data_IF_917725272904
#
_entry.id   IF_917725272904
#
_cell.length_a   1.000
_cell.length_b   1.000
_cell.length_c   1.000
_cell.angle_alpha   90.00
_cell.angle_beta   90.00
_cell.angle_gamma   90.00
#
_symmetry.space_group_name_H-M   'P 1'
#
loop_
_entity.id
_entity.type
_entity.pdbx_description
1 polymer ?
#
# COMPACT_ATOMS: atom_id res chain seq x y z
N UNK A 1 3.37 -98.72 -7.69
CA UNK A 1 1.93 -98.09 -8.46
C UNK A 1 2.80 -96.55 -8.92
N UNK A 2 3.28 -97.00 -10.58
CA UNK A 2 3.25 -95.98 -11.30
C UNK A 2 2.29 -95.44 -11.71
N UNK A 3 2.26 -94.30 -11.70
CA UNK A 3 1.13 -93.36 -12.75
C UNK A 3 2.03 -93.07 -13.82
N UNK A 4 1.66 -93.50 -14.81
CA UNK A 4 2.58 -92.95 -16.18
C UNK A 4 1.79 -91.27 -16.66
N UNK A 5 2.37 -90.49 -16.92
CA UNK A 5 1.79 -88.88 -17.44
C UNK A 5 1.62 -89.76 -18.74
N UNK A 6 -0.12 -88.81 -19.23
CA UNK A 6 -0.09 -88.84 -20.73
C UNK A 6 -0.08 -87.85 -21.40
N UNK A 7 1.32 -87.02 -21.70
CA UNK A 7 1.73 -85.54 -22.22
C UNK A 7 0.62 -85.64 -23.56
N UNK A 8 -1.05 -85.31 -23.78
CA UNK A 8 -1.41 -85.07 -24.59
C UNK A 8 -1.21 -84.23 -25.55
N UNK A 9 0.09 -84.34 -26.43
CA UNK A 9 0.49 -83.34 -27.58
C UNK A 9 -0.57 -83.54 -28.78
N UNK A 10 -1.44 -82.19 -28.33
CA UNK A 10 -2.68 -81.65 -29.53
C UNK A 10 -1.46 -80.45 -30.29
N UNK A 11 -0.80 -80.37 -31.29
CA UNK A 11 -0.27 -79.42 -31.88
C UNK A 11 -1.73 -78.12 -32.52
N UNK A 12 -1.09 -77.24 -32.12
CA UNK A 12 -2.45 -75.87 -32.86
C UNK A 12 -2.49 -75.85 -33.78
N UNK A 13 -3.91 -75.92 -34.58
CA UNK A 13 -4.03 -76.58 -35.86
C UNK A 13 -3.99 -74.29 -36.35
N UNK A 14 -2.81 -74.37 -38.04
CA UNK A 14 -2.77 -72.82 -38.80
C UNK A 14 -4.07 -72.24 -38.20
N UNK A 15 -5.62 -72.12 -38.50
CA UNK A 15 -6.04 -71.09 -37.94
C UNK A 15 -6.30 -70.88 -36.75
N UNK A 16 -6.20 -71.96 -35.76
CA UNK A 16 -6.04 -71.38 -34.06
C UNK A 16 -4.77 -70.56 -33.76
N UNK A 17 -3.71 -70.63 -34.81
CA UNK A 17 -2.79 -69.91 -34.30
C UNK A 17 -2.85 -68.34 -34.97
N UNK A 18 -3.72 -68.04 -35.99
CA UNK A 18 -4.15 -67.08 -36.48
C UNK A 18 -5.29 -66.28 -35.74
N UNK A 19 -6.31 -67.05 -35.73
CA UNK A 19 -7.06 -66.36 -35.00
C UNK A 19 -6.33 -65.72 -33.38
N UNK A 20 -5.81 -66.17 -32.59
CA UNK A 20 -4.85 -66.29 -31.59
C UNK A 20 -3.92 -64.90 -31.42
N UNK A 21 -3.51 -64.93 -32.74
CA UNK A 21 -2.41 -63.48 -33.42
C UNK A 21 -3.42 -62.58 -33.66
N UNK A 22 -4.84 -62.68 -34.05
CA UNK A 22 -5.25 -61.26 -34.65
C UNK A 22 -6.44 -60.94 -33.18
N UNK A 23 -6.30 -61.99 -32.36
CA UNK A 23 -6.80 -61.26 -31.35
C UNK A 23 -5.78 -60.95 -30.07
N UNK A 24 -4.41 -61.32 -29.75
CA UNK A 24 -3.65 -60.50 -29.39
C UNK A 24 -3.30 -59.24 -30.04
N UNK A 25 -3.00 -58.75 -31.64
CA UNK A 25 -3.14 -57.58 -32.08
C UNK A 25 -3.91 -56.40 -31.38
N UNK A 26 -5.45 -57.58 -31.35
CA UNK A 26 -6.18 -56.13 -31.06
C UNK A 26 -6.34 -56.05 -29.70
N UNK A 27 -6.06 -56.93 -28.10
CA UNK A 27 -5.68 -56.51 -27.25
C UNK A 27 -4.90 -55.28 -27.14
N UNK A 28 -3.83 -55.83 -27.79
CA UNK A 28 -2.42 -55.02 -27.39
C UNK A 28 -2.65 -53.77 -28.13
N UNK A 29 -3.18 -53.02 -28.64
CA UNK A 29 -3.88 -51.95 -29.35
C UNK A 29 -4.70 -51.33 -28.58
N UNK A 30 -5.57 -52.30 -28.06
CA UNK A 30 -6.93 -51.68 -27.32
C UNK A 30 -5.96 -51.22 -26.18
N UNK A 31 -5.20 -52.04 -24.96
CA UNK A 31 -4.57 -51.45 -23.98
C UNK A 31 -3.54 -50.75 -24.30
N UNK A 32 -2.87 -50.19 -25.56
CA UNK A 32 -1.97 -49.02 -25.75
C UNK A 32 -2.89 -48.11 -26.12
N UNK A 33 -4.14 -47.87 -26.49
CA UNK A 33 -4.67 -47.07 -26.23
C UNK A 33 -5.02 -46.62 -24.85
N UNK A 34 -5.71 -47.58 -24.19
CA UNK A 34 -6.04 -46.93 -22.96
C UNK A 34 -5.30 -46.65 -21.90
N UNK A 35 -3.77 -46.92 -22.49
CA UNK A 35 -2.25 -46.70 -21.42
C UNK A 35 -2.03 -45.40 -21.73
N UNK A 36 -2.11 -44.60 -22.68
CA UNK A 36 -2.13 -43.34 -23.81
C UNK A 36 -2.68 -42.68 -23.23
N UNK A 37 -3.65 -42.86 -23.10
CA UNK A 37 -4.67 -41.60 -22.86
C UNK A 37 -4.93 -41.80 -20.82
N UNK A 38 -4.21 -42.86 -20.39
CA UNK A 38 -4.06 -42.85 -18.76
C UNK A 38 -2.68 -41.91 -19.11
N UNK A 39 -1.63 -41.91 -19.45
CA UNK A 39 -0.32 -40.70 -19.19
C UNK A 39 -1.13 -39.45 -19.88
N UNK A 40 -1.83 -39.51 -20.70
CA UNK A 40 -2.40 -37.54 -21.21
C UNK A 40 -3.16 -37.45 -19.91
N UNK A 41 -4.14 -38.06 -19.13
CA UNK A 41 -4.52 -37.56 -18.11
C UNK A 41 -3.96 -37.78 -16.84
N UNK A 42 -3.30 -38.06 -16.45
CA UNK A 42 -1.90 -38.20 -15.65
C UNK A 42 -1.00 -36.34 -15.79
N UNK A 43 -0.82 -36.46 -17.35
CA UNK A 43 0.35 -35.26 -17.14
C UNK A 43 -0.60 -34.04 -17.20
N UNK A 44 -2.13 -34.08 -17.80
CA UNK A 44 -3.33 -32.98 -17.36
C UNK A 44 -3.11 -32.44 -15.89
N UNK A 45 -3.61 -33.85 -14.66
CA UNK A 45 -3.72 -33.58 -13.51
C UNK A 45 -2.43 -32.89 -12.73
N UNK A 46 -1.40 -33.29 -13.16
CA UNK A 46 -0.34 -32.84 -12.37
C UNK A 46 0.37 -31.61 -12.73
N UNK A 47 -0.03 -31.26 -13.93
CA UNK A 47 0.68 -29.77 -14.65
C UNK A 47 -0.51 -28.80 -13.83
N UNK A 48 -2.07 -29.24 -13.53
CA UNK A 48 -3.01 -28.32 -12.89
C UNK A 48 -3.08 -28.45 -11.43
N UNK A 49 -2.38 -29.94 -10.94
CA UNK A 49 -1.71 -29.78 -9.42
C UNK A 49 -1.17 -28.00 -8.97
N UNK A 50 0.35 -28.83 -9.74
CA UNK A 50 0.90 -27.19 -9.74
C UNK A 50 0.61 -25.79 -10.14
N UNK A 51 0.02 -25.89 -11.06
CA UNK A 51 -0.77 -24.44 -11.53
C UNK A 51 -1.27 -24.12 -9.80
N UNK A 52 -2.09 -25.12 -9.53
CA UNK A 52 -2.94 -24.90 -8.55
C UNK A 52 -2.25 -24.22 -7.09
N UNK A 53 -0.78 -25.16 -7.04
CA UNK A 53 -0.39 -24.88 -5.64
C UNK A 53 0.78 -23.71 -5.95
N UNK A 54 1.06 -22.80 -7.29
CA UNK A 54 1.71 -22.03 -7.55
C UNK A 54 0.83 -20.27 -7.21
N UNK A 55 -0.33 -20.71 -7.61
CA UNK A 55 -1.38 -19.88 -7.23
C UNK A 55 -1.48 -19.78 -5.92
N UNK A 56 -1.84 -20.56 -4.90
CA UNK A 56 -2.10 -20.60 -3.66
C UNK A 56 -1.18 -19.65 -2.93
N UNK A 57 -0.01 -20.19 -3.12
CA UNK A 57 1.20 -19.41 -2.92
C UNK A 57 1.09 -18.46 -3.19
N UNK A 58 0.78 -17.61 -4.03
CA UNK A 58 0.81 -16.30 -5.01
C UNK A 58 -0.36 -15.56 -3.98
N UNK A 59 -1.62 -16.09 -3.88
CA UNK A 59 -2.62 -15.70 -2.80
C UNK A 59 -2.28 -15.58 -1.87
N UNK A 60 -1.92 -16.58 -1.16
CA UNK A 60 -0.94 -16.64 0.35
C UNK A 60 -0.24 -15.00 0.21
N UNK A 61 0.70 -14.84 -0.94
CA UNK A 61 1.82 -13.82 -0.75
C UNK A 61 1.20 -12.69 -0.44
N UNK A 62 0.37 -12.23 -1.36
CA UNK A 62 -0.19 -11.24 -0.95
C UNK A 62 -1.04 -11.32 -0.04
N UNK A 63 -1.97 -11.81 0.36
CA UNK A 63 -2.49 -12.25 1.86
C UNK A 63 -1.40 -11.52 2.88
N UNK A 64 -0.71 -11.98 2.73
CA UNK A 64 0.53 -11.83 3.76
C UNK A 64 1.00 -10.43 3.68
N UNK A 65 1.34 -9.86 2.81
CA UNK A 65 1.65 -8.39 2.56
C UNK A 65 1.07 -7.61 2.53
N UNK A 66 -0.39 -7.53 2.32
CA UNK A 66 -1.17 -6.57 2.63
C UNK A 66 -1.54 -7.06 4.13
N UNK A 67 -1.54 -8.10 4.94
CA UNK A 67 -1.42 -8.02 6.26
C UNK A 67 -0.50 -7.18 7.07
N UNK A 68 0.48 -7.32 6.49
CA UNK A 68 1.86 -6.16 6.76
C UNK A 68 1.46 -4.73 6.36
N UNK A 69 0.46 -4.55 5.31
CA UNK A 69 0.35 -3.50 4.96
C UNK A 69 -0.36 -2.12 6.03
N UNK A 70 -0.01 -0.32 6.17
CA UNK A 70 -0.41 0.38 6.62
C UNK A 70 -1.47 0.77 5.73
N UNK A 71 -1.41 1.01 4.50
CA UNK A 71 -3.06 1.33 4.04
C UNK A 71 -2.86 0.78 2.05
N UNK A 72 -3.76 0.63 1.69
CA UNK A 72 -4.04 0.02 0.75
C UNK A 72 -4.32 1.21 -0.62
N UNK A 73 -4.25 1.24 -1.86
CA UNK A 73 -4.09 2.38 -3.01
C UNK A 73 -4.80 1.87 -3.96
N UNK A 74 -6.06 1.87 -4.33
CA UNK A 74 -6.41 1.33 -5.67
C UNK A 74 -6.18 1.83 -6.54
N UNK A 75 -6.38 3.43 -6.68
CA UNK A 75 -5.94 4.42 -7.52
C UNK A 75 -4.72 4.46 -8.12
N UNK A 76 -4.42 3.97 -9.23
CA UNK A 76 -2.95 4.34 -10.04
C UNK A 76 -2.31 6.10 -9.71
N UNK A 77 -3.41 6.66 -10.19
CA UNK A 77 -3.11 8.20 -9.89
C UNK A 77 -2.53 8.71 -8.67
N UNK A 78 -2.03 8.12 -7.56
CA UNK A 78 -1.90 8.49 -6.72
C UNK A 78 -0.46 7.74 -6.28
N UNK A 79 0.39 6.92 -7.18
CA UNK A 79 1.40 5.85 -6.67
C UNK A 79 2.75 6.32 -7.57
N UNK A 80 3.57 6.96 -6.97
CA UNK A 80 4.17 7.31 -7.75
C UNK A 80 5.31 5.59 -7.95
N UNK A 81 5.80 5.57 -9.46
CA UNK A 81 6.35 3.92 -9.68
C UNK A 81 7.68 4.63 -9.92
N UNK A 82 8.69 4.10 -8.80
CA UNK A 82 9.89 4.07 -8.79
C UNK A 82 10.94 3.68 -10.03
N UNK A 83 11.92 4.29 -10.35
CA UNK A 83 12.58 4.10 -11.82
C UNK A 83 13.12 2.74 -12.46
N UNK A 84 13.15 2.30 -11.55
CA UNK A 84 13.87 0.55 -11.78
C UNK A 84 12.46 -0.14 -12.08
N UNK A 85 11.32 -0.02 -11.49
CA UNK A 85 10.11 -0.33 -12.37
C UNK A 85 9.30 -0.12 -13.43
N UNK A 86 9.70 1.35 -14.08
CA UNK A 86 8.88 2.13 -14.80
C UNK A 86 9.21 0.78 -16.22
N UNK A 87 9.93 0.34 -16.49
CA UNK A 87 10.45 -0.07 -17.81
C UNK A 87 8.87 -1.47 -17.87
N UNK A 88 8.71 -1.54 -16.52
CA UNK A 88 7.55 -2.62 -16.67
C UNK A 88 6.15 -2.15 -16.47
N UNK A 89 6.03 -0.97 -15.89
CA UNK A 89 4.67 -0.64 -15.31
C UNK A 89 4.32 0.94 -16.37
N UNK A 90 5.21 1.22 -17.44
CA UNK A 90 5.12 2.86 -17.71
C UNK A 90 4.37 1.98 -19.32
N UNK A 91 4.19 0.48 -19.50
CA UNK A 91 4.20 -0.38 -20.98
C UNK A 91 2.69 0.27 -21.12
N UNK A 92 2.37 -0.03 -22.44
CA UNK A 92 0.85 0.56 -22.99
C UNK A 92 -0.19 -0.96 -22.51
N UNK A 93 0.37 -1.68 -22.48
CA UNK A 93 -0.36 -3.01 -22.32
C UNK A 93 -0.47 -3.44 -20.56
N UNK A 94 0.04 -2.24 -19.88
CA UNK A 94 0.48 -2.68 -18.36
C UNK A 94 -0.83 -2.18 -17.40
N UNK A 95 -1.31 -3.36 -16.89
CA UNK A 95 -2.72 -2.50 -16.18
C UNK A 95 -2.25 -2.65 -14.45
N UNK A 96 -2.24 -1.13 -13.91
CA UNK A 96 -2.33 -1.39 -12.36
C UNK A 96 -3.66 -1.95 -11.96
N UNK A 97 -3.35 -1.89 -10.59
CA UNK A 97 -4.68 -2.98 -9.76
C UNK A 97 -4.66 -2.73 -8.53
N UNK A 98 -3.24 -2.03 -7.57
CA UNK A 98 -3.31 -1.58 -6.25
C UNK A 98 -1.75 -1.56 -6.00
N UNK A 99 -1.61 -0.41 -5.16
CA UNK A 99 -0.68 -0.52 -4.44
C UNK A 99 -0.62 -0.55 -2.84
N UNK A 100 0.72 -0.92 -2.04
CA UNK A 100 0.47 -1.49 -0.59
C UNK A 100 1.74 -0.04 -0.22
N UNK A 101 1.30 0.10 0.53
CA UNK A 101 2.22 1.35 1.78
C UNK A 101 2.16 -0.04 2.62
N UNK A 102 3.44 -0.41 2.89
CA UNK A 102 4.01 -1.16 3.98
C UNK A 102 4.47 -0.52 4.92
N UNK A 103 5.39 0.77 5.17
CA UNK A 103 5.90 1.50 5.86
C UNK A 103 7.08 2.42 5.66
N UNK A 104 6.83 3.50 5.92
CA UNK A 104 7.80 4.62 5.34
C UNK A 104 9.32 4.70 4.92
N UNK A 105 9.88 3.92 5.55
CA UNK A 105 11.04 3.46 5.49
C UNK A 105 11.26 2.25 4.22
N UNK A 106 10.55 1.76 3.90
CA UNK A 106 10.33 1.06 2.93
C UNK A 106 9.70 0.87 1.65
N UNK A 107 9.96 0.97 0.23
CA UNK A 107 9.29 1.09 -1.10
C UNK A 107 7.85 0.60 -1.16
N UNK A 108 6.89 1.11 -1.69
CA UNK A 108 5.57 0.83 -1.75
C UNK A 108 5.73 -0.47 -2.53
N UNK A 109 4.77 -1.12 -2.38
CA UNK A 109 4.94 -2.77 -3.02
C UNK A 109 3.37 -2.12 -4.14
N UNK A 110 4.14 -2.28 -5.53
CA UNK A 110 3.21 -2.01 -6.67
C UNK A 110 2.50 -3.09 -7.28
N UNK A 111 1.29 -3.81 -7.71
CA UNK A 111 0.55 -4.67 -8.02
C UNK A 111 -0.01 -4.73 -9.61
N UNK A 112 0.41 -5.12 -10.97
CA UNK A 112 -0.13 -5.06 -12.21
C UNK A 112 0.25 -6.10 -13.29
N UNK A 113 -0.99 -6.52 -13.72
CA UNK A 113 -1.13 -6.93 -14.97
C UNK A 113 -1.01 -7.12 -16.30
N UNK A 114 0.06 -7.95 -16.52
CA UNK A 114 0.80 -7.19 -18.33
C UNK A 114 0.54 -9.11 -18.62
N UNK A 115 0.71 -8.67 -20.66
CA UNK A 115 0.56 -9.92 -21.63
C UNK A 115 1.76 -10.74 -20.73
N UNK A 116 1.88 -12.28 -21.11
CA UNK A 116 2.84 -12.88 -20.65
C UNK A 116 4.25 -12.59 -21.95
N UNK A 117 5.13 -12.89 -21.95
CA UNK A 117 6.55 -12.45 -22.31
C UNK A 117 6.91 -14.05 -23.23
N UNK A 118 7.86 -14.59 -24.14
CA UNK A 118 8.35 -15.75 -24.31
C UNK A 118 8.57 -16.28 -23.10
N UNK A 119 8.16 -17.59 -22.84
CA UNK A 119 8.84 -18.65 -21.92
C UNK A 119 7.50 -18.62 -20.42
N UNK A 120 6.87 -17.61 -20.39
CA UNK A 120 5.42 -18.01 -19.48
C UNK A 120 4.26 -17.98 -19.78
N UNK A 121 3.58 -18.68 -18.97
CA UNK A 121 2.12 -19.39 -19.21
C UNK A 121 1.24 -18.15 -20.15
N UNK A 122 1.39 -18.02 -21.10
CA UNK A 122 0.25 -17.48 -22.25
C UNK A 122 -1.38 -17.32 -21.36
N UNK A 123 -1.91 -16.32 -21.32
CA UNK A 123 -1.67 -14.89 -22.21
C UNK A 123 -1.33 -13.67 -21.26
N UNK A 124 -2.06 -13.99 -19.73
CA UNK A 124 -1.13 -12.88 -19.08
C UNK A 124 -0.28 -12.88 -17.45
N UNK A 125 0.13 -12.29 -17.77
CA UNK A 125 1.19 -12.37 -15.83
C UNK A 125 0.91 -11.52 -14.86
N UNK A 126 0.86 -11.65 -13.72
CA UNK A 126 0.80 -10.78 -12.60
C UNK A 126 2.64 -10.81 -12.11
N UNK A 127 2.45 -9.06 -12.07
CA UNK A 127 3.57 -8.60 -12.22
C UNK A 127 3.47 -7.96 -10.65
N UNK A 128 4.98 -8.15 -9.48
CA UNK A 128 4.59 -7.33 -8.26
C UNK A 128 6.07 -6.26 -8.81
N UNK A 129 6.21 -4.90 -8.59
CA UNK A 129 7.05 -4.31 -8.15
C UNK A 129 7.34 -3.69 -6.44
N UNK A 130 8.23 -4.41 -5.82
CA UNK A 130 8.27 -3.75 -4.15
C UNK A 130 9.73 -3.88 -3.71
N UNK A 131 9.78 -3.62 -2.28
CA UNK A 131 11.30 -4.01 -1.78
C UNK A 131 11.40 -5.61 -1.71
N UNK A 132 12.79 -5.13 -1.87
CA UNK A 132 13.40 -6.74 -1.66
C UNK A 132 13.42 -7.73 -0.37
N UNK A 133 14.01 -8.39 -0.71
CA UNK A 133 14.40 -9.26 1.18
C UNK A 133 15.65 -9.49 1.32
N UNK A 134 15.91 -9.56 2.47
CA UNK A 134 17.11 -10.24 2.54
C UNK A 134 17.08 -11.69 2.99
N UNK A 135 18.26 -12.03 3.38
CA UNK A 135 18.40 -13.64 3.44
C UNK A 135 17.52 -14.66 4.60
N UNK A 136 16.87 -13.99 5.41
CA UNK A 136 15.71 -13.86 6.68
C UNK A 136 14.55 -13.64 6.43
N UNK A 137 13.80 -13.08 4.81
CA UNK A 137 12.48 -12.70 4.66
C UNK A 137 12.26 -11.58 5.50
N UNK A 138 12.98 -10.42 5.65
CA UNK A 138 12.36 -9.47 6.14
C UNK A 138 12.39 -7.90 4.36
N UNK A 139 11.79 -7.20 4.93
CA UNK A 139 11.94 -6.58 3.43
C UNK A 139 13.18 -5.47 3.92
N UNK A 140 14.15 -5.00 2.97
CA UNK A 140 15.35 -4.22 2.92
C UNK A 140 14.50 -2.52 3.04
N UNK A 141 15.26 -1.35 3.83
CA UNK A 141 14.64 -0.23 3.81
C UNK A 141 15.47 0.58 2.94
N UNK A 142 14.41 1.68 2.48
CA UNK A 142 14.94 2.50 1.25
C UNK A 142 16.78 2.57 1.46
N UNK A 143 17.11 2.87 2.34
CA UNK A 143 18.90 3.44 2.55
C UNK A 143 19.69 1.46 2.44
N UNK A 144 18.97 0.54 2.38
CA UNK A 144 19.72 -0.47 2.52
C UNK A 144 19.54 -0.89 0.65
N UNK A 145 18.75 -0.18 -0.23
CA UNK A 145 18.56 -0.48 -1.10
C UNK A 145 18.84 0.83 -2.20
N UNK A 146 19.62 1.78 -2.13
CA UNK A 146 20.22 2.93 -2.78
C UNK A 146 20.82 2.53 -4.17
N UNK A 147 21.51 1.78 -4.50
CA UNK A 147 21.67 1.40 -5.73
C UNK A 147 20.82 0.54 -6.65
N UNK A 148 20.26 -0.19 -6.38
CA UNK A 148 19.47 -1.47 -6.75
C UNK A 148 17.77 -0.98 -7.03
N UNK A 149 17.16 -0.35 -5.70
CA UNK A 149 15.72 0.23 -5.76
C UNK A 149 14.82 -1.27 -5.70
N UNK A 150 13.46 -0.81 -5.39
CA UNK A 150 12.81 -1.81 -5.23
C UNK A 150 12.72 -2.83 -7.06
N UNK A 151 12.27 -3.96 -6.81
CA UNK A 151 12.39 -5.36 -8.40
C UNK A 151 11.14 -5.52 -8.68
N UNK A 152 11.29 -5.38 -10.00
CA UNK A 152 9.75 -5.91 -10.36
C UNK A 152 10.38 -7.43 -10.97
N UNK A 153 9.04 -8.22 -10.28
CA UNK A 153 8.99 -9.47 -10.55
C UNK A 153 7.63 -10.20 -10.85
N UNK A 154 8.34 -11.09 -11.44
CA UNK A 154 6.99 -11.84 -12.10
C UNK A 154 6.51 -12.95 -10.55
N UNK A 155 5.19 -12.59 -9.87
CA UNK A 155 4.78 -13.15 -8.71
C UNK A 155 4.27 -14.65 -9.69
N UNK A 156 3.16 -14.79 -10.38
CA UNK A 156 1.95 -15.61 -11.42
C UNK A 156 1.77 -15.80 -13.09
N UNK A 157 2.21 -16.73 -13.61
CA UNK A 157 1.66 -16.70 -14.75
C UNK A 157 0.68 -17.39 -15.22
N UNK A 158 -0.23 -17.47 -16.25
CA UNK A 158 -1.10 -18.27 -16.61
C UNK A 158 -2.75 -17.27 -16.25
N UNK A 159 -2.60 -16.40 -16.39
CA UNK A 159 -3.78 -15.13 -15.86
C UNK A 159 -5.07 -15.72 -16.75
N UNK A 160 -6.36 -15.69 -16.71
CA UNK A 160 -7.46 -15.45 -17.75
C UNK A 160 -7.50 -14.70 -18.21
N UNK A 161 -7.38 -14.02 -20.14
CA UNK A 161 -7.65 -13.22 -20.75
C UNK A 161 -9.01 -12.83 -21.16
N UNK A 162 -9.89 -13.81 -20.76
CA UNK A 162 -11.23 -13.56 -21.04
C UNK A 162 -11.86 -13.26 -19.61
N UNK A 163 -11.09 -12.74 -19.11
CA UNK A 163 -11.78 -11.92 -17.99
C UNK A 163 -11.70 -10.66 -18.03
N UNK A 164 -13.14 -9.63 -18.06
CA UNK A 164 -13.02 -8.44 -17.79
C UNK A 164 -11.66 -7.75 -17.42
N UNK A 165 -11.24 -7.86 -16.39
CA UNK A 165 -9.87 -7.84 -15.55
C UNK A 165 -8.48 -8.17 -16.04
N UNK A 166 -8.07 -9.15 -17.05
CA UNK A 166 -6.94 -9.86 -17.03
C UNK A 166 -6.84 -10.86 -16.11
N UNK A 167 -7.64 -11.73 -15.89
CA UNK A 167 -7.71 -12.48 -14.88
C UNK A 167 -6.96 -12.22 -13.55
N UNK A 168 -7.01 -10.57 -13.17
CA UNK A 168 -6.67 -10.11 -12.09
C UNK A 168 -8.05 -8.90 -11.47
N UNK A 169 -8.82 -9.41 -10.63
CA UNK A 169 -10.09 -8.02 -10.38
C UNK A 169 -9.44 -7.58 -8.70
N UNK A 170 -9.39 -6.69 -8.64
CA UNK A 170 -9.48 -5.94 -7.36
C UNK A 170 -11.27 -4.70 -6.84
N UNK A 171 -11.51 -5.53 -6.19
CA UNK A 171 -13.06 -4.90 -6.04
C UNK A 171 -12.68 -3.58 -4.96
N UNK A 172 -13.19 -2.70 -4.76
CA UNK A 172 -13.65 -1.46 -3.87
C UNK A 172 -13.95 -2.05 -2.70
N UNK A 173 -13.84 -1.64 -1.41
CA UNK A 173 -14.24 -2.05 -0.50
C UNK A 173 -14.87 -0.50 0.07
N UNK A 174 -16.29 -0.27 0.75
CA UNK A 174 -16.67 0.01 1.36
C UNK A 174 -16.21 1.46 2.94
N UNK A 175 -15.01 0.50 2.82
CA UNK A 175 -13.50 1.18 3.99
C UNK A 175 -12.33 0.86 2.74
N UNK A 176 -12.31 2.16 2.08
CA UNK A 176 -11.24 2.71 1.64
C UNK A 176 -9.92 2.50 2.00
N UNK A 177 -8.64 1.54 2.01
CA UNK A 177 -7.22 1.89 2.38
C UNK A 177 -7.45 0.67 3.29
N UNK A 178 -8.09 -0.06 3.72
CA UNK A 178 -8.41 -1.04 4.63
C UNK A 178 -8.66 -2.90 4.16
N UNK A 179 -9.14 -2.86 3.45
CA UNK A 179 -9.49 -4.35 2.97
C UNK A 179 -9.25 -4.61 1.52
N UNK A 180 -8.48 -5.33 1.37
CA UNK A 180 -8.59 -5.51 -0.10
C UNK A 180 -9.44 -7.30 -0.26
N UNK A 181 -10.35 -6.64 -1.52
CA UNK A 181 -10.80 -8.00 -2.10
C UNK A 181 -10.64 -8.18 -3.80
N UNK A 182 -9.91 -9.30 -3.63
CA UNK A 182 -9.57 -9.50 -4.97
C UNK A 182 -10.15 -10.99 -5.77
N UNK A 183 -10.19 -11.28 -6.70
CA UNK A 183 -10.61 -12.24 -7.55
C UNK A 183 -9.24 -12.53 -8.79
N UNK A 184 -9.10 -13.62 -8.86
CA UNK A 184 -8.00 -14.18 -9.27
C UNK A 184 -8.58 -15.19 -10.66
N UNK A 185 -8.71 -15.43 -12.05
CA UNK A 185 -8.97 -15.79 -12.60
C UNK A 185 -7.70 -16.24 -13.92
N UNK A 186 -7.92 -17.72 -13.66
CA UNK A 186 -6.80 -18.09 -13.97
C UNK A 186 -7.22 -19.24 -15.53
N UNK A 187 -6.23 -19.61 -16.81
CA UNK A 187 -6.73 -20.82 -17.83
C UNK A 187 -5.62 -21.13 -18.01
N UNK A 188 -5.78 -22.26 -18.02
CA UNK A 188 -4.96 -23.48 -18.80
C UNK A 188 -5.58 -24.07 -19.99
N UNK A 189 -5.08 -23.53 -21.21
CA UNK A 189 -5.03 -23.40 -22.67
C UNK A 189 -4.47 -25.06 -22.67
N UNK A 190 -4.45 -25.50 -23.49
CA UNK A 190 -4.14 -26.62 -24.03
C UNK A 190 -2.71 -26.42 -25.54
N UNK A 191 -1.97 -27.34 -25.00
CA UNK A 191 -0.59 -26.63 -25.99
C UNK A 191 -0.88 -27.24 -27.02
N UNK A 192 -1.43 -28.59 -27.08
CA UNK A 192 -2.14 -28.88 -28.85
C UNK A 192 -3.05 -28.39 -29.41
N UNK A 193 -4.20 -27.70 -28.95
CA UNK A 193 -5.39 -27.27 -28.88
C UNK A 193 -5.56 -25.83 -28.37
N UNK A 194 -5.88 -24.49 -28.46
CA UNK A 194 -5.85 -23.45 -28.01
C UNK A 194 -7.44 -23.24 -27.06
N UNK A 195 -8.33 -24.39 -28.07
CA UNK A 195 -9.84 -24.00 -28.09
C UNK A 195 -10.11 -25.33 -26.57
N UNK A 196 -9.48 -25.36 -26.24
CA UNK A 196 -9.90 -26.22 -24.53
C UNK A 196 -9.53 -25.55 -23.39
N UNK A 197 -10.32 -24.54 -23.17
CA UNK A 197 -10.01 -23.88 -21.86
C UNK A 197 -10.79 -23.83 -20.89
N UNK A 198 -9.70 -24.14 -19.90
CA UNK A 198 -10.22 -24.46 -18.24
C UNK A 198 -9.61 -23.37 -17.55
N UNK A 199 -11.01 -22.82 -17.80
CA UNK A 199 -11.41 -21.44 -16.52
C UNK A 199 -10.83 -21.42 -15.05
N UNK A 200 -10.40 -21.32 -13.73
CA UNK A 200 -10.56 -21.70 -12.62
C UNK A 200 -10.62 -20.37 -12.20
N UNK A 201 -11.50 -19.70 -10.92
CA UNK A 201 -11.38 -18.07 -10.67
C UNK A 201 -11.70 -18.53 -9.15
N UNK A 202 -11.06 -17.88 -8.13
CA UNK A 202 -11.34 -17.78 -6.69
C UNK A 202 -11.20 -16.48 -6.33
N UNK A 203 -11.72 -16.33 -5.18
CA UNK A 203 -11.98 -14.46 -4.07
C UNK A 203 -10.97 -14.61 -3.16
N UNK A 204 -10.18 -14.11 -2.58
CA UNK A 204 -9.70 -13.92 -1.50
C UNK A 204 -10.23 -12.12 -1.16
N UNK A 205 -10.14 -12.18 0.46
CA UNK A 205 -10.55 -11.03 1.13
C UNK A 205 -9.39 -11.19 2.03
N UNK A 206 -8.50 -10.04 2.54
CA UNK A 206 -7.49 -9.60 3.75
C UNK A 206 -7.78 -8.07 3.94
N UNK A 207 -7.26 -7.69 5.24
CA UNK A 207 -7.35 -6.81 5.64
C UNK A 207 -5.71 -6.48 6.18
N UNK A 208 -5.75 -5.28 6.15
CA UNK A 208 -4.49 -4.17 6.56
C UNK A 208 -4.42 -4.54 7.91
N UNK A 209 -3.14 -4.46 8.80
CA UNK A 209 -3.03 -5.38 10.47
C UNK A 209 -4.44 -4.39 11.19
N UNK A 210 -4.96 -5.20 11.77
CA UNK A 210 -5.41 -4.87 12.58
C UNK A 210 -4.82 -4.10 14.12
N UNK A 211 -4.96 -2.66 13.91
CA UNK A 211 -4.39 -1.74 14.68
C UNK A 211 -2.67 -1.44 14.78
N UNK A 212 -2.68 -0.85 13.28
CA UNK A 212 -1.56 -0.13 13.40
C UNK A 212 -0.81 0.23 14.84
N UNK A 213 -0.14 0.01 15.81
CA UNK A 213 0.60 0.78 16.58
C UNK A 213 0.60 2.18 16.15
N UNK A 214 0.02 3.03 16.07
CA UNK A 214 0.06 4.31 15.27
C UNK A 214 1.30 5.41 16.02
N UNK A 215 2.42 4.99 15.98
CA UNK A 215 3.67 5.72 16.61
C UNK A 215 3.48 6.90 16.53
N UNK A 216 3.50 7.75 17.59
CA UNK A 216 3.27 8.98 17.70
C UNK A 216 4.94 9.62 17.01
N UNK A 217 4.65 10.20 15.55
CA UNK A 217 5.51 11.14 15.02
C UNK A 217 6.66 11.96 15.87
N UNK A 218 8.03 11.94 15.78
CA UNK A 218 8.50 12.38 16.36
C UNK A 218 8.90 14.16 15.68
N UNK A 219 8.93 15.07 16.75
CA UNK A 219 9.28 16.33 16.55
C UNK A 219 10.95 16.66 16.70
N UNK A 220 12.08 16.79 15.67
CA UNK A 220 13.30 16.87 15.74
C UNK A 220 13.51 17.18 14.23
N UNK A 221 15.10 18.51 14.58
CA UNK A 221 15.06 19.10 13.74
C UNK A 221 15.93 17.78 12.98
N UNK A 222 15.56 17.97 11.32
CA UNK A 222 16.64 17.04 10.39
C UNK A 222 17.41 18.32 9.60
N UNK A 223 16.84 19.75 9.62
CA UNK A 223 18.06 20.44 9.11
C UNK A 223 19.68 20.58 9.16
N UNK A 224 20.02 20.33 10.16
CA UNK A 224 21.37 19.94 10.32
C UNK A 224 22.04 18.85 10.26
N UNK A 225 21.13 17.46 9.26
CA UNK A 225 21.81 16.53 8.82
C UNK A 225 22.43 16.71 7.42
N UNK A 226 23.77 15.92 7.66
CA UNK A 226 24.55 16.39 6.42
C UNK A 226 24.58 15.74 5.12
N UNK A 227 23.39 14.77 4.99
CA UNK A 227 22.84 13.71 3.97
C UNK A 227 21.94 13.58 3.06
N UNK A 228 21.25 14.97 3.28
CA UNK A 228 19.89 15.28 2.42
C UNK A 228 19.64 16.34 1.57
N UNK A 229 19.58 16.23 0.42
CA UNK A 229 19.26 17.46 -0.45
C UNK A 229 18.44 18.94 0.42
N UNK A 230 18.94 19.75 0.64
CA UNK A 230 18.45 20.86 0.92
C UNK A 230 18.22 21.81 0.75
N UNK A 231 16.73 22.38 0.61
CA UNK A 231 16.78 23.47 0.11
C UNK A 231 16.41 24.98 1.51
N UNK A 232 16.57 26.33 1.32
CA UNK A 232 16.87 27.32 2.25
C UNK A 232 16.29 28.38 1.86
N UNK A 233 15.80 29.46 2.32
CA UNK A 233 15.85 30.56 1.92
C UNK A 233 17.43 31.10 2.09
N UNK A 234 17.91 32.22 1.27
CA UNK A 234 18.92 33.09 1.53
C UNK A 234 18.34 33.31 2.99
N UNK A 235 19.75 34.12 3.67
CA UNK A 235 19.76 34.46 4.73
C UNK A 235 19.40 35.92 4.82
N UNK A 236 18.67 36.42 5.51
CA UNK A 236 18.14 37.92 5.15
C UNK A 236 17.55 38.33 3.89
N UNK A 237 17.02 37.57 3.27
CA UNK A 237 15.96 37.76 2.37
C UNK A 237 14.71 37.90 2.88
N UNK A 238 13.86 39.38 2.72
CA UNK A 238 12.61 39.34 2.83
C UNK A 238 11.43 38.37 1.87
N UNK A 239 11.97 37.96 1.69
CA UNK A 239 10.44 36.59 0.68
C UNK A 239 9.76 36.29 1.81
N UNK A 240 8.35 36.76 1.36
CA UNK A 240 7.35 36.51 1.99
C UNK A 240 6.97 34.71 1.73
N UNK A 241 7.48 34.74 0.71
CA UNK A 241 7.17 33.16 -0.14
C UNK A 241 8.47 32.54 -0.43
N UNK A 242 8.48 31.81 -0.39
CA UNK A 242 9.52 30.71 -0.35
C UNK A 242 9.13 29.44 -1.26
N UNK A 243 9.07 29.26 -2.65
CA UNK A 243 9.12 27.82 -3.32
C UNK A 243 10.21 27.20 -3.51
N UNK A 244 10.14 25.88 -3.45
CA UNK A 244 11.08 24.75 -4.69
C UNK A 244 10.56 24.60 -5.66
N UNK A 245 11.34 25.12 -6.76
CA UNK A 245 11.23 24.78 -8.25
C UNK A 245 12.21 23.54 -8.20
N UNK A 246 11.70 22.23 -8.71
CA UNK A 246 12.10 20.99 -9.26
C UNK A 246 12.07 20.33 -10.34
N UNK A 247 12.94 19.69 -11.15
CA UNK A 247 12.61 19.33 -12.12
C UNK A 247 12.73 17.95 -12.02
N UNK A 248 12.07 16.73 -12.30
CA UNK A 248 11.96 15.55 -12.32
C UNK A 248 13.87 14.86 -12.71
N UNK A 249 14.74 15.69 -13.08
CA UNK A 249 15.95 15.43 -13.45
C UNK A 249 16.92 15.47 -11.82
N UNK A 250 16.35 16.48 -11.24
CA UNK A 250 17.17 17.18 -9.88
C UNK A 250 17.04 16.05 -8.74
N UNK A 251 16.07 15.23 -8.55
CA UNK A 251 15.96 13.82 -7.68
C UNK A 251 15.86 12.94 -8.16
N UNK A 252 17.11 12.18 -7.09
CA UNK A 252 16.70 10.36 -7.59
C UNK A 252 15.41 10.05 -7.48
N UNK A 253 14.60 8.91 -8.10
CA UNK A 253 13.39 8.49 -7.55
C UNK A 253 13.35 7.76 -5.94
N UNK A 254 12.29 8.08 -5.45
CA UNK A 254 12.53 7.73 -3.78
C UNK A 254 13.14 8.26 -2.84
N UNK A 255 13.65 9.74 -3.61
CA UNK A 255 14.27 10.74 -2.33
C UNK A 255 13.61 12.08 -2.17
N UNK A 256 13.40 12.05 -0.25
CA UNK A 256 12.25 12.83 -0.06
C UNK A 256 13.74 14.17 0.02
N UNK A 257 12.43 15.46 -0.24
CA UNK A 257 13.52 16.67 -0.46
C UNK A 257 13.01 17.55 1.55
N UNK A 258 14.39 18.19 1.98
CA UNK A 258 14.46 18.40 2.69
C UNK A 258 14.10 19.98 2.49
N UNK A 259 13.35 21.12 3.64
CA UNK A 259 12.95 21.79 3.29
C UNK A 259 13.21 22.75 4.02
N UNK A 260 14.44 23.82 4.73
CA UNK A 260 14.60 24.22 5.88
C UNK A 260 14.39 25.66 5.69
N UNK A 261 13.37 26.43 6.46
CA UNK A 261 12.77 27.54 6.31
C UNK A 261 13.85 28.37 7.36
N UNK A 262 14.61 28.67 7.19
CA UNK A 262 15.69 30.04 7.63
C UNK A 262 15.02 31.14 7.66
N UNK A 263 15.32 32.38 8.23
CA UNK A 263 14.85 33.49 8.03
C UNK A 263 13.36 34.19 8.55
N UNK A 264 12.98 34.83 7.58
CA UNK A 264 11.19 35.59 7.89
C UNK A 264 10.84 35.40 6.70
N UNK A 265 10.48 33.98 6.44
CA UNK A 265 9.64 33.68 5.34
C UNK A 265 8.00 33.34 6.18
N UNK A 266 7.13 34.23 5.29
CA UNK A 266 5.58 33.92 5.99
C UNK A 266 4.68 32.62 5.39
N UNK A 267 5.60 31.89 4.53
CA UNK A 267 5.07 31.00 3.40
C UNK A 267 6.15 29.88 3.05
N UNK A 268 5.82 28.81 3.19
CA UNK A 268 6.91 27.76 2.14
C UNK A 268 5.81 26.85 1.65
N UNK A 269 6.19 26.59 0.45
CA UNK A 269 5.74 25.89 -0.40
C UNK A 269 6.98 24.44 -1.21
N UNK A 270 6.36 23.38 -0.87
CA UNK A 270 7.21 22.11 -1.43
C UNK A 270 6.83 22.11 -2.56
N UNK A 271 7.13 20.66 -3.43
CA UNK A 271 7.42 20.27 -4.37
C UNK A 271 6.56 19.17 -4.64
N UNK A 272 6.05 18.53 -5.93
CA UNK A 272 5.40 17.71 -6.38
C UNK A 272 5.48 15.95 -5.33
N UNK A 273 6.99 16.15 -5.30
CA UNK A 273 7.24 14.69 -4.05
C UNK A 273 7.46 15.22 -2.72
N UNK A 274 6.95 13.76 -2.15
CA UNK A 274 7.44 13.51 -0.48
C UNK A 274 8.64 14.53 -0.29
N UNK A 275 7.92 15.89 0.83
CA UNK A 275 8.96 16.97 1.60
C UNK A 275 8.86 16.62 2.53
N UNK A 276 10.29 17.19 3.47
CA UNK A 276 10.20 17.37 4.38
C UNK A 276 9.93 18.52 4.99
N UNK A 277 9.19 19.65 5.39
CA UNK A 277 9.59 20.95 5.64
C UNK A 277 9.80 21.27 7.29
N UNK A 278 10.52 22.03 7.32
CA UNK A 278 11.00 22.48 8.54
C UNK A 278 10.79 24.37 8.47
N UNK A 279 9.92 24.61 9.53
CA UNK A 279 9.86 25.81 8.93
C UNK A 279 11.04 26.66 9.06
N UNK A 280 11.42 26.37 10.29
CA UNK A 280 12.86 26.97 11.00
C UNK A 280 12.79 28.36 11.73
N UNK A 281 11.45 29.07 11.59
CA UNK A 281 11.22 30.32 11.62
C UNK A 281 10.73 30.66 13.11
N UNK A 282 10.76 32.18 13.71
CA UNK A 282 10.20 32.38 15.42
C UNK A 282 8.59 32.84 14.89
N UNK A 283 8.22 32.96 13.71
CA UNK A 283 6.96 33.67 13.71
C UNK A 283 6.30 33.32 13.35
N UNK A 284 4.36 32.88 12.85
CA UNK A 284 4.00 32.58 12.36
C UNK A 284 3.97 31.98 11.16
N UNK A 285 4.14 30.80 10.44
CA UNK A 285 4.79 30.53 8.66
C UNK A 285 3.55 29.86 8.41
N UNK A 286 2.94 29.75 7.11
CA UNK A 286 1.78 29.22 6.23
C UNK A 286 3.02 27.93 5.41
N UNK A 287 2.79 26.54 5.70
CA UNK A 287 3.06 25.58 4.73
C UNK A 287 2.85 25.02 4.32
N UNK A 288 2.46 24.93 2.78
CA UNK A 288 1.95 23.95 1.87
C UNK A 288 2.91 22.84 1.43
N UNK A 289 2.13 21.33 1.26
CA UNK A 289 3.34 20.15 1.37
C UNK A 289 3.12 20.14 0.04
N UNK A 290 1.95 19.84 -0.77
CA UNK A 290 1.22 20.03 -2.48
C UNK A 290 1.24 18.72 -2.36
N UNK A 291 2.21 17.97 -3.40
CA UNK A 291 1.96 16.49 -3.21
C UNK A 291 2.69 15.69 -3.01
N UNK A 292 2.35 14.35 -2.83
CA UNK A 292 3.47 13.52 -2.27
C UNK A 292 2.98 13.76 -0.65
N UNK A 293 3.47 12.72 0.03
CA UNK A 293 3.41 12.15 1.54
C UNK A 293 4.57 13.00 2.16
N UNK A 294 3.73 14.36 3.12
CA UNK A 294 4.27 15.24 3.58
C UNK A 294 4.76 14.85 4.39
N UNK A 295 6.02 15.69 5.32
CA UNK A 295 5.73 16.39 6.65
C UNK A 295 6.56 17.40 6.90
N UNK A 296 5.25 18.28 7.57
CA UNK A 296 5.17 19.55 7.85
C UNK A 296 5.34 19.78 9.39
N UNK A 297 6.95 20.11 9.58
CA UNK A 297 6.91 20.58 10.95
C UNK A 297 6.75 22.03 11.09
N UNK A 298 5.65 22.87 11.72
CA UNK A 298 5.64 24.15 12.23
C UNK A 298 6.87 24.98 13.21
N UNK A 299 6.65 26.22 13.22
CA UNK A 299 7.15 26.89 14.23
C UNK A 299 7.06 27.03 15.80
N UNK A 300 7.45 27.81 16.79
CA UNK A 300 6.65 27.84 17.87
C UNK A 300 5.47 28.75 17.67
N UNK A 301 5.35 29.64 16.94
CA UNK A 301 4.13 30.10 16.88
C UNK A 301 3.17 29.84 16.14
N UNK A 302 1.81 30.17 16.39
CA UNK A 302 0.58 29.33 15.67
C UNK A 302 0.78 29.26 14.12
N UNK A 303 1.06 28.14 13.27
CA UNK A 303 1.01 28.39 11.80
C UNK A 303 -0.18 27.75 11.06
N UNK A 304 -0.37 27.67 10.00
CA UNK A 304 -0.89 27.08 9.23
C UNK A 304 -0.26 26.07 8.28
N UNK A 305 -0.80 24.52 8.92
CA UNK A 305 0.68 23.69 7.91
C UNK A 305 -0.77 22.83 7.30
N UNK A 306 -0.60 23.01 5.97
CA UNK A 306 -1.21 22.21 4.94
C UNK A 306 -0.71 21.29 4.28
N UNK A 307 -0.99 19.86 4.39
CA UNK A 307 -0.38 18.78 3.12
C UNK A 307 -0.55 18.85 2.29
N UNK A 308 -2.02 18.82 1.34
CA UNK A 308 -2.22 18.62 -0.09
C UNK A 308 -3.81 19.68 0.27
N UNK A 309 -4.29 20.17 1.46
CA UNK A 309 -5.02 21.54 1.29
C UNK A 309 -4.63 22.70 0.71
N UNK A 310 -4.96 22.91 -0.80
CA UNK A 310 -4.24 24.09 -0.79
C UNK A 310 -5.28 24.08 -2.46
N UNK A 311 -5.49 25.75 -2.99
CA UNK A 311 -5.80 25.97 -4.18
C UNK A 311 -4.53 25.29 -5.06
N UNK A 312 -5.17 25.33 -6.63
CA UNK A 312 -3.82 24.91 -7.32
C UNK A 312 -2.72 25.84 -7.66
N UNK A 313 -3.50 27.21 -7.27
CA UNK A 313 -2.41 28.30 -7.62
C UNK A 313 -1.19 27.89 -6.61
N UNK A 314 -1.48 27.06 -5.21
CA UNK A 314 -0.16 27.13 -3.68
C UNK A 314 0.65 26.05 -4.22
N UNK A 315 0.73 25.46 -5.55
CA UNK A 315 1.62 24.40 -5.90
C UNK A 315 2.36 24.48 -6.80
N UNK A 316 3.18 23.59 -7.16
CA UNK A 316 3.85 23.25 -8.62
C UNK A 316 2.56 22.93 -9.83
N UNK A 317 2.82 23.31 -10.66
CA UNK A 317 1.46 22.35 -11.64
C UNK A 317 0.20 22.48 -11.62
N UNK A 318 -0.18 23.07 -11.02
CA UNK A 318 -1.87 23.35 -10.35
C UNK A 318 -2.42 22.08 -10.46
N UNK A 319 -1.68 20.89 -10.53
CA UNK A 319 -2.58 19.59 -9.83
C UNK A 319 -2.40 19.19 -8.72
N UNK A 320 -3.56 19.23 -7.80
CA UNK A 320 -3.63 18.57 -6.84
C UNK A 320 -4.18 16.64 -6.79
N UNK A 321 -2.71 16.24 -6.38
CA UNK A 321 -3.01 14.72 -5.48
C UNK A 321 -2.41 14.59 -4.09
N UNK A 322 -3.91 14.17 -3.44
CA UNK A 322 -3.86 13.96 -2.60
C UNK A 322 -2.82 12.72 -1.86
N UNK A 323 -1.93 12.80 -1.30
CA UNK A 323 -1.08 11.77 0.01
C UNK A 323 -0.98 11.95 1.51
N UNK A 324 -0.53 11.06 1.92
CA UNK A 324 -0.54 10.76 3.07
C UNK A 324 0.29 11.49 4.07
N UNK A 325 -0.12 12.49 4.83
CA UNK A 325 1.01 13.43 5.42
C UNK A 325 1.07 13.34 7.13
N UNK A 326 2.14 13.97 7.50
CA UNK A 326 2.20 14.11 9.09
C UNK A 326 2.42 15.53 9.06
N UNK A 327 1.29 16.63 10.11
CA UNK A 327 0.98 17.27 10.12
C UNK A 327 1.80 18.10 11.91
N UNK A 328 2.90 18.72 12.08
CA UNK A 328 3.25 18.82 13.69
C UNK A 328 3.26 20.10 14.41
N UNK A 329 1.83 20.14 14.32
CA UNK A 329 2.39 22.01 15.39
C UNK A 329 3.05 22.09 16.25
N UNK A 330 3.41 23.12 16.30
CA UNK A 330 4.29 23.28 17.47
C UNK A 330 4.26 24.47 18.10
N UNK A 331 2.62 25.29 17.82
CA UNK A 331 2.01 26.21 18.08
C UNK A 331 1.85 26.25 19.52
N UNK A 332 2.10 27.51 20.38
CA UNK A 332 1.99 27.66 21.75
C UNK A 332 1.16 28.65 22.05
N UNK A 333 0.40 29.45 21.45
CA UNK A 333 -0.54 30.57 22.06
C UNK A 333 -1.76 30.19 22.01
N UNK A 334 -2.62 30.88 23.03
CA UNK A 334 -4.12 30.60 23.43
C UNK A 334 -5.02 31.21 22.53
N UNK A 335 -4.59 32.34 21.96
CA UNK A 335 -5.53 33.67 21.03
C UNK A 335 -6.06 33.28 19.92
N UNK A 336 -5.00 32.54 18.93
CA UNK A 336 -5.21 32.37 17.95
C UNK A 336 -5.02 30.73 17.68
N UNK A 337 -6.41 30.20 16.93
CA UNK A 337 -5.76 28.54 16.64
C UNK A 337 -4.55 28.30 15.37
N UNK A 338 -3.45 27.43 15.76
CA UNK A 338 -2.69 27.22 14.89
C UNK A 338 -4.08 26.21 14.20
N UNK A 339 -3.41 26.06 13.22
CA UNK A 339 -4.29 25.18 11.56
C UNK A 339 -3.79 24.56 11.00
N UNK A 340 -4.25 23.66 11.17
CA UNK A 340 -3.95 21.46 10.29
C UNK A 340 -4.80 21.06 9.42
N UNK A 341 -4.26 20.94 8.44
CA UNK A 341 -5.21 20.87 7.13
C UNK A 341 -4.31 19.75 6.85
N UNK A 342 -5.06 17.98 6.39
CA UNK A 342 -4.11 16.87 5.94
C UNK A 342 -4.30 17.24 4.43
N UNK A 343 -5.61 17.12 4.23
CA UNK A 343 -6.56 16.80 2.86
C UNK A 343 -7.08 15.34 2.58
N UNK A 344 -7.32 14.82 1.52
CA UNK A 344 -7.95 13.18 1.60
C UNK A 344 -7.16 12.37 1.34
N UNK A 345 -5.88 12.57 2.04
CA UNK A 345 -5.10 11.40 2.11
C UNK A 345 -4.88 10.69 3.85
N UNK A 346 -4.42 9.60 4.25
CA UNK A 346 -4.57 9.41 5.32
C UNK A 346 -3.16 9.85 6.39
N UNK A 347 -3.66 10.89 7.11
CA UNK A 347 -2.72 12.32 8.02
C UNK A 347 -2.99 11.89 9.41
N UNK A 348 -2.22 12.08 9.78
CA UNK A 348 -1.55 12.30 11.19
C UNK A 348 -0.87 13.83 11.85
N UNK A 349 -1.66 14.20 13.13
CA UNK A 349 -1.39 15.35 13.47
C UNK A 349 -0.99 15.44 14.92
N UNK A 350 0.09 15.76 15.24
CA UNK A 350 0.61 16.32 16.71
C UNK A 350 0.05 17.91 16.93
N UNK A 351 -1.17 18.00 16.91
CA UNK A 351 -1.58 19.65 17.82
C UNK A 351 -0.15 20.11 18.59
N UNK A 352 0.44 21.50 18.64
CA UNK A 352 0.56 21.75 19.60
C UNK A 352 0.59 21.93 21.06
N UNK A 353 1.34 22.82 21.89
CA UNK A 353 1.10 23.26 23.30
C UNK A 353 0.13 24.50 23.23
N UNK A 354 -0.61 24.82 22.29
CA UNK A 354 -1.46 26.00 22.24
C UNK A 354 -2.69 25.24 21.71
N UNK A 355 -4.14 26.60 21.62
CA UNK A 355 -5.33 26.29 20.66
C UNK A 355 -4.55 25.64 19.06
N UNK A 356 -5.51 24.96 18.91
CA UNK A 356 -5.46 24.17 17.51
C UNK A 356 -7.14 24.41 16.87
N UNK A 357 -6.78 23.67 15.94
CA UNK A 357 -7.76 23.56 14.42
C UNK A 357 -7.29 22.25 13.33
N UNK A 358 -7.64 21.06 13.77
CA UNK A 358 -7.58 20.28 12.68
C UNK A 358 -8.39 19.79 11.71
N UNK A 359 -8.39 19.69 10.66
CA UNK A 359 -8.86 19.64 9.40
C UNK A 359 -8.44 18.55 8.96
N UNK A 360 -9.24 17.31 8.68
CA UNK A 360 -9.20 16.09 8.48
C UNK A 360 -10.19 16.15 6.75
N UNK A 361 -9.59 14.89 6.09
CA UNK A 361 -10.47 14.97 4.99
C UNK A 361 -11.35 13.55 4.86
N UNK A 362 -11.63 13.17 3.55
CA UNK A 362 -12.48 11.96 3.65
C UNK A 362 -12.07 10.50 3.73
N UNK A 363 -10.18 10.49 3.80
CA UNK A 363 -9.70 8.99 4.32
C UNK A 363 -9.36 9.26 6.32
N UNK A 364 -8.63 8.51 6.31
CA UNK A 364 -8.31 8.24 7.66
C UNK A 364 -7.39 9.35 8.10
N UNK A 365 -7.97 9.93 9.14
CA UNK A 365 -7.22 11.28 10.08
C UNK A 365 -6.90 10.93 11.47
N UNK A 366 -5.73 11.05 11.57
CA UNK A 366 -5.64 10.64 13.06
C UNK A 366 -4.53 11.58 13.97
N UNK A 367 -5.01 12.49 14.95
CA UNK A 367 -4.75 13.31 16.24
C UNK A 367 -4.00 12.69 17.60
N UNK A 368 -2.78 12.66 17.23
CA UNK A 368 -1.90 12.54 18.90
C UNK A 368 -1.38 13.76 19.75
N UNK A 369 -2.15 13.31 20.80
CA UNK A 369 -2.02 14.30 22.32
C UNK A 369 -1.07 13.68 23.10
N UNK A 370 -0.51 14.90 23.74
CA UNK A 370 0.55 14.63 24.72
C UNK A 370 1.00 13.72 26.01
N UNK A 371 -0.96 14.58 26.72
CA UNK A 371 -0.72 13.93 27.76
C UNK A 371 -1.89 12.78 28.17
N UNK A 372 -1.92 12.34 29.16
CA UNK A 372 -3.05 11.21 29.43
C UNK A 372 -4.38 11.31 29.48
N UNK A 373 -4.90 10.68 29.17
CA UNK A 373 -6.59 10.99 29.87
C UNK A 373 -6.92 11.00 31.33
N UNK A 374 -6.29 11.32 32.26
CA UNK A 374 -6.81 10.86 33.77
C UNK A 374 -8.06 10.79 34.03
N UNK A 375 -8.35 9.58 34.85
CA UNK A 375 -9.61 9.51 35.81
C UNK A 375 -9.21 9.27 37.05
N UNK A 376 -9.64 10.06 38.35
CA UNK A 376 -9.13 10.29 39.34
C UNK A 376 -10.74 9.98 40.47
N UNK A 377 -10.67 8.20 40.38
CA UNK A 377 -12.06 7.33 40.65
C UNK A 377 -13.58 8.25 41.13
N UNK A 378 -14.35 7.19 41.25
CA UNK A 378 -15.51 7.19 41.19
C UNK A 378 -16.79 8.09 41.41
N UNK A 379 -15.78 9.89 41.84
CA UNK A 379 -16.75 10.93 42.13
C UNK A 379 -15.91 12.13 42.07
N UNK A 380 -14.52 11.96 41.25
CA UNK A 380 -13.93 13.58 40.47
C UNK A 380 -13.41 13.02 39.44
N UNK A 381 -13.86 13.57 38.26
CA UNK A 381 -13.50 12.67 37.35
C UNK A 381 -12.46 14.41 36.81
N UNK A 382 -11.01 14.15 37.12
CA UNK A 382 -10.21 15.39 36.79
C UNK A 382 -9.45 14.64 35.23
N UNK A 383 -10.39 14.73 34.73
CA UNK A 383 -10.00 14.59 33.05
C UNK A 383 -8.96 15.46 32.48
N UNK A 384 -8.02 15.24 32.19
CA UNK A 384 -6.76 16.40 31.66
C UNK A 384 -7.30 16.95 30.11
N UNK A 385 -8.12 16.09 29.64
CA UNK A 385 -8.77 16.76 28.51
C UNK A 385 -10.55 16.01 28.61
N UNK A 386 -11.49 17.29 28.12
CA UNK A 386 -12.78 16.91 28.18
C UNK A 386 -13.14 16.85 27.02
N UNK A 387 -14.36 16.73 26.27
CA UNK A 387 -14.87 16.17 25.01
C UNK A 387 -16.07 16.84 24.98
N UNK A 388 -16.38 17.66 23.98
CA UNK A 388 -17.35 18.34 23.40
C UNK A 388 -17.60 17.98 22.04
N UNK A 389 -19.08 18.01 21.21
CA UNK A 389 -19.25 18.22 20.17
C UNK A 389 -19.30 20.17 20.46
N UNK A 390 -18.75 20.53 18.75
CA UNK A 390 -19.22 22.58 18.46
C UNK A 390 -20.47 22.83 18.87
N UNK A 391 -21.70 21.87 18.62
CA UNK A 391 -23.33 22.06 19.25
C UNK A 391 -23.90 21.76 20.00
N UNK A 392 -22.88 21.27 20.90
CA UNK A 392 -23.73 20.68 22.31
C UNK A 392 -24.29 19.52 22.53
N UNK A 393 -23.05 18.29 21.85
CA UNK A 393 -23.63 17.01 21.99
C UNK A 393 -22.29 16.02 22.14
N UNK A 394 -22.32 14.74 21.27
CA UNK A 394 -22.00 14.16 21.62
C UNK A 394 -20.55 14.20 20.66
N UNK A 395 -19.42 14.32 20.94
CA UNK A 395 -17.89 14.39 20.00
C UNK A 395 -18.16 13.16 19.17
N UNK A 396 -18.21 13.54 17.65
CA UNK A 396 -18.21 12.52 16.57
C UNK A 396 -17.42 12.89 15.59
N UNK A 397 -17.05 12.10 14.09
CA UNK A 397 -16.20 12.02 13.40
C UNK A 397 -15.89 14.03 12.83
N UNK A 398 -17.30 14.14 12.53
CA UNK A 398 -17.53 15.05 11.81
C UNK A 398 -16.97 17.02 12.03
N UNK A 399 -17.20 16.67 13.78
CA UNK A 399 -16.86 17.69 14.75
C UNK A 399 -16.85 17.48 16.19
N UNK A 400 -15.67 17.15 16.76
CA UNK A 400 -15.13 17.27 18.05
C UNK A 400 -14.26 18.62 18.52
N UNK A 401 -14.67 18.97 19.66
CA UNK A 401 -13.66 19.80 20.50
C UNK A 401 -13.32 19.06 21.58
N UNK A 402 -12.07 18.85 22.05
CA UNK A 402 -11.28 18.26 23.29
C UNK A 402 -10.60 19.78 23.55
N UNK A 403 -10.68 19.57 24.92
CA UNK A 403 -10.39 20.64 25.75
C UNK A 403 -9.36 19.64 27.06
N UNK A 404 -7.82 21.18 27.12
CA UNK A 404 -7.13 20.55 27.77
C UNK A 404 -7.67 21.68 29.08
N UNK A 405 -8.13 21.13 30.06
CA UNK A 405 -8.38 22.02 31.62
C UNK A 405 -7.42 21.77 32.38
N UNK A 406 -6.08 21.44 32.18
CA UNK A 406 -4.78 21.43 33.02
C UNK A 406 -4.14 22.78 32.79
N UNK A 407 -4.00 23.62 31.62
CA UNK A 407 -3.98 24.99 31.41
C UNK A 407 -4.91 26.09 31.63
N UNK A 408 -4.11 26.98 32.17
CA UNK A 408 -4.79 28.45 32.56
C UNK A 408 -4.40 29.62 31.76
N UNK A 409 -5.17 30.16 30.52
CA UNK A 409 -6.42 29.50 30.18
C UNK A 409 -6.40 27.94 29.17
N UNK A 410 -7.84 27.67 29.40
CA UNK A 410 -7.91 26.70 29.25
C UNK A 410 -7.57 26.06 27.49
N UNK A 411 -6.80 25.15 27.26
CA UNK A 411 -6.73 25.08 25.94
C UNK A 411 -7.64 24.56 25.35
N UNK A 412 -8.47 25.02 23.70
CA UNK A 412 -9.44 24.02 22.68
C UNK A 412 -8.65 23.71 21.41
N UNK A 413 -9.05 22.27 21.07
CA UNK A 413 -8.90 22.08 19.95
C UNK A 413 -9.91 21.47 19.45
N UNK A 414 -10.10 21.88 18.39
CA UNK A 414 -11.70 21.63 17.16
C UNK A 414 -10.49 20.70 16.36
N UNK A 415 -11.51 19.99 16.27
CA UNK A 415 -11.33 18.67 15.14
C UNK A 415 -12.58 18.54 14.08
N UNK A 416 -12.20 18.58 12.97
CA UNK A 416 -13.40 18.63 11.90
C UNK A 416 -12.67 17.05 10.88
N UNK A 417 -13.56 16.37 10.34
CA UNK A 417 -13.46 15.32 9.91
C UNK A 417 -12.51 14.34 10.51
N UNK A 418 -12.12 14.04 11.62
CA UNK A 418 -11.25 13.12 12.06
C UNK A 418 -11.46 11.71 12.68
N UNK A 419 -10.78 10.73 12.65
CA UNK A 419 -11.52 9.05 12.92
C UNK A 419 -11.00 8.95 14.50
N UNK A 420 -9.66 9.05 14.43
CA UNK A 420 -9.33 8.61 15.87
C UNK A 420 -8.39 9.40 16.15
N UNK A 421 -8.66 9.51 17.79
CA UNK A 421 -7.69 10.18 18.75
C UNK A 421 -7.09 9.18 19.75
N UNK A 422 -5.99 9.80 19.87
CA UNK A 422 -4.49 8.67 20.27
C UNK A 422 -4.29 9.55 21.47
N UNK A 423 -4.14 9.44 22.66
CA UNK A 423 -3.48 9.50 24.11
C UNK A 423 -2.58 8.66 24.23
N UNK A 424 -1.05 8.88 25.41
CA UNK A 424 -0.61 7.96 25.69
C UNK A 424 -0.91 7.03 26.39
N UNK A 425 -2.12 6.96 27.15
CA UNK A 425 -2.88 5.82 27.71
C UNK A 425 -4.30 5.29 27.34
N UNK A 426 -4.28 5.86 26.44
CA UNK A 426 -5.70 5.45 25.75
C UNK A 426 -5.70 6.13 23.86
N UNK A 427 -6.70 5.13 23.41
CA UNK A 427 -7.21 5.51 21.92
C UNK A 427 -8.74 5.33 22.22
N UNK A 428 -9.02 6.32 21.35
CA UNK A 428 -10.71 6.46 21.17
C UNK A 428 -10.95 7.13 19.85
N UNK A 429 -11.68 6.45 19.04
CA UNK A 429 -12.56 5.88 18.04
C UNK A 429 -13.59 7.30 18.27
N UNK A 430 -13.93 8.19 16.91
CA UNK A 430 -14.46 8.77 16.55
C UNK A 430 -15.80 7.99 15.84
N UNK A 431 -17.16 7.85 16.11
CA UNK A 431 -18.17 7.58 15.82
C UNK A 431 -19.01 8.59 14.36
#
# INVERSE_FOLDING_TARGET
MQLRQLLLTKGFTLVELMVASVIGLLTTTVAGQVMLNHFETSERAEAFQRHRENWTRAANFIEAEVALSESIITDGTKVTIPASCKSVFNQDQTQFKFALNIRQDIHQSIYAVRPSEEGWLKPNTLWRCGPSFDQYGNYLSIEEEVNEGPIAQILLDGLDDNDSHNGFEVRESTSPGKLLNFKLSMVKRNQRNQNVQFSYSNQGSTRTRISPLYSRPTSGSLCTASNMAKFSPKPGSSSTDFKVNLSVNDLTPGQDVLICGKGLVTAIHGSDYDDIIESGANESTTIYGCNGNDVLEGTIANDSLRGDDGSTSNCPDGIKIDGDDILIGNGNNSTNPEILIGGNGFNRYIPGIGNASVIGGDNLDIVFFDKPVQFTDENTTTTNYTFTAKSGGICNRSQCTVKDITNNPQLEYTLENVEILIFPDQRKDLE
#
